data_IF_779920171116
#
_entry.id   IF_779920171116
#
_cell.length_a   1.000
_cell.length_b   1.000
_cell.length_c   1.000
_cell.angle_alpha   90.00
_cell.angle_beta   90.00
_cell.angle_gamma   90.00
#
_symmetry.space_group_name_H-M   'P 1'
#
loop_
_entity.id
_entity.type
_entity.pdbx_description
1 polymer ?
#
# COMPACT_ATOMS: atom_id res chain seq x y z
N UNK A 1 14.75 30.85 -9.38
CA UNK A 1 13.18 29.63 -8.91
C UNK A 1 14.11 28.69 -8.08
N UNK A 2 13.81 28.38 -7.34
CA UNK A 2 14.13 27.24 -5.98
C UNK A 2 12.35 26.39 -6.21
N UNK A 3 12.74 25.42 -6.98
CA UNK A 3 11.75 24.27 -6.80
C UNK A 3 11.95 22.83 -5.74
N UNK A 4 11.67 23.46 -4.82
CA UNK A 4 11.89 22.14 -3.45
C UNK A 4 10.96 20.98 -4.07
N UNK A 5 11.54 20.40 -4.93
CA UNK A 5 10.79 18.92 -5.58
C UNK A 5 11.24 17.91 -4.82
N UNK A 6 11.02 18.41 -2.93
CA UNK A 6 11.04 17.53 -2.15
C UNK A 6 9.61 17.05 -2.57
N UNK A 7 9.34 15.12 -2.50
CA UNK A 7 8.71 14.51 -2.45
C UNK A 7 7.44 14.84 -1.15
N UNK A 8 5.91 15.53 -1.38
CA UNK A 8 5.03 16.08 -0.53
C UNK A 8 4.84 14.80 0.17
N UNK A 9 4.78 13.10 -0.05
CA UNK A 9 4.42 12.43 0.33
C UNK A 9 5.08 11.26 -0.68
N UNK A 10 4.77 10.01 -0.35
CA UNK A 10 4.72 8.64 -0.96
C UNK A 10 3.68 7.90 -1.21
N UNK A 11 4.09 7.08 -2.35
CA UNK A 11 2.67 6.57 -2.83
C UNK A 11 3.14 4.86 -3.11
N UNK A 12 2.43 3.93 -2.46
CA UNK A 12 3.02 2.31 -2.01
C UNK A 12 1.52 1.54 -2.76
N UNK A 13 1.73 1.23 -4.30
CA UNK A 13 1.05 0.11 -5.06
C UNK A 13 1.52 -0.88 -4.57
N UNK A 14 0.70 -1.83 -4.01
CA UNK A 14 0.05 -3.42 -4.10
C UNK A 14 -0.52 -4.16 -4.23
N UNK A 15 -0.52 -5.16 -5.01
CA UNK A 15 -1.77 -6.18 -5.73
C UNK A 15 -0.69 -7.89 -5.30
N UNK A 16 -1.89 -8.79 -5.90
CA UNK A 16 -2.10 -9.54 -6.01
C UNK A 16 -0.88 -10.25 -7.62
N UNK A 17 -0.05 -10.69 -7.05
CA UNK A 17 0.66 -11.34 -8.97
C UNK A 17 0.00 -12.18 -9.65
N UNK A 18 -0.26 -11.73 -10.89
CA UNK A 18 -1.30 -12.61 -11.73
C UNK A 18 -0.31 -13.77 -11.53
N UNK A 19 -1.87 -15.12 -11.70
CA UNK A 19 -1.30 -16.51 -11.66
C UNK A 19 -0.71 -16.97 -10.24
N UNK A 20 -0.03 -16.29 -9.28
CA UNK A 20 0.54 -16.79 -8.34
C UNK A 20 -0.51 -16.25 -7.07
N UNK A 21 -1.84 -16.44 -7.37
CA UNK A 21 -2.90 -16.27 -6.03
C UNK A 21 -3.03 -17.51 -5.59
N UNK A 22 -2.90 -17.24 -4.40
CA UNK A 22 -2.69 -18.49 -3.32
C UNK A 22 -4.29 -18.99 -2.61
N UNK A 23 -4.56 -19.94 -1.87
CA UNK A 23 -6.47 -19.70 -1.24
C UNK A 23 -6.04 -18.87 0.20
N UNK A 24 -6.94 -17.87 -0.37
CA UNK A 24 -7.27 -16.53 1.27
C UNK A 24 -6.23 -15.51 0.88
N UNK A 25 -5.49 -15.59 -0.77
CA UNK A 25 -4.65 -14.32 -0.97
C UNK A 25 -5.32 -13.05 -1.07
N UNK A 26 -6.47 -12.96 -1.41
CA UNK A 26 -7.68 -11.84 -1.32
C UNK A 26 -7.88 -11.50 -0.44
N UNK A 27 -8.35 -12.14 0.76
CA UNK A 27 -8.76 -11.53 2.24
C UNK A 27 -7.55 -11.39 2.70
N UNK A 28 -6.23 -12.01 2.40
CA UNK A 28 -4.96 -11.24 3.29
C UNK A 28 -4.68 -10.23 2.94
N UNK A 29 -5.16 -9.91 1.23
CA UNK A 29 -4.58 -8.30 0.64
C UNK A 29 -5.55 -7.67 1.23
N UNK A 30 -7.16 -7.86 1.09
CA UNK A 30 -7.81 -6.77 2.23
C UNK A 30 -7.23 -6.74 3.57
N UNK A 31 -6.62 -8.12 4.40
CA UNK A 31 -6.64 -7.27 5.80
C UNK A 31 -5.03 -6.39 6.13
N UNK A 32 -4.20 -6.76 4.86
CA UNK A 32 -2.89 -5.96 4.74
C UNK A 32 -3.71 -4.39 4.66
N UNK A 33 -4.10 -3.92 3.68
CA UNK A 33 -5.09 -3.21 3.21
C UNK A 33 -5.40 -2.30 4.60
N UNK A 34 -6.03 -3.16 5.00
CA UNK A 34 -7.01 -2.25 7.03
C UNK A 34 -5.21 -1.96 7.45
N UNK A 35 -4.61 -2.91 7.39
CA UNK A 35 -3.80 -2.66 8.63
C UNK A 35 -2.73 -1.39 8.09
N UNK A 36 -2.77 -0.46 6.82
CA UNK A 36 -2.21 0.31 6.31
C UNK A 36 -2.27 1.37 7.22
N UNK A 37 -4.16 1.33 7.16
CA UNK A 37 -5.26 2.29 7.58
C UNK A 37 -4.75 2.71 9.20
N UNK A 38 -3.93 2.00 10.10
CA UNK A 38 -3.82 2.07 11.36
C UNK A 38 -2.24 2.31 11.43
N UNK A 39 -1.43 2.30 10.44
CA UNK A 39 -0.28 3.13 10.68
C UNK A 39 -0.28 4.32 10.66
N UNK A 40 0.83 4.76 11.79
CA UNK A 40 1.48 6.39 11.48
C UNK A 40 1.63 6.74 10.71
N UNK A 41 1.39 7.68 9.99
CA UNK A 41 1.96 8.72 8.72
C UNK A 41 1.37 7.90 7.37
N UNK A 42 -0.01 7.08 7.67
CA UNK A 42 -1.15 6.52 6.83
C UNK A 42 -1.74 7.74 6.22
N UNK A 43 -1.81 8.78 4.75
CA UNK A 43 -2.27 9.51 4.20
C UNK A 43 -3.89 9.15 3.85
N UNK A 44 -4.37 7.92 3.53
CA UNK A 44 -5.09 7.59 2.59
C UNK A 44 -5.43 6.14 1.63
N UNK A 45 -5.80 5.68 0.96
CA UNK A 45 -5.84 4.58 0.02
C UNK A 45 -6.95 4.99 -0.74
N UNK A 46 -6.37 4.07 -2.33
CA UNK A 46 -7.24 3.80 -3.29
C UNK A 46 -7.32 2.73 -3.54
N UNK A 47 -8.27 2.23 -4.57
CA UNK A 47 -8.57 1.29 -5.10
C UNK A 47 -8.10 1.22 -6.67
N UNK A 48 -7.42 0.97 -7.09
CA UNK A 48 -7.11 0.80 -8.44
C UNK A 48 -7.65 0.49 -9.21
N UNK A 49 -7.94 0.59 -10.49
CA UNK A 49 -9.09 -0.19 -11.28
C UNK A 49 -8.45 -1.29 -12.41
N UNK A 50 -9.49 -2.38 -12.24
CA UNK A 50 -9.95 -2.63 -11.83
C UNK A 50 -10.68 -3.49 -10.98
N UNK A 51 -9.64 -3.24 -9.57
CA UNK A 51 -9.86 -3.88 -7.98
C UNK A 51 -8.74 -4.30 -7.43
N UNK A 52 -7.54 -4.23 -8.58
CA UNK A 52 -6.84 -5.74 -8.33
C UNK A 52 -5.80 -4.74 -7.68
N UNK A 53 -5.54 -3.66 -7.62
CA UNK A 53 -4.31 -2.79 -7.11
C UNK A 53 -4.65 -1.75 -5.78
N UNK A 54 -3.90 -1.97 -5.05
CA UNK A 54 -3.95 -1.38 -4.07
C UNK A 54 -3.08 -0.27 -3.45
N UNK A 55 -3.64 1.31 -3.81
CA UNK A 55 -2.77 2.83 -4.06
C UNK A 55 -2.72 2.94 -2.10
N UNK A 56 -1.64 3.17 -1.72
CA UNK A 56 -2.20 4.02 -0.17
C UNK A 56 -0.37 4.95 -0.37
N UNK A 57 -1.07 5.58 0.51
CA UNK A 57 -0.33 7.00 0.71
C UNK A 57 0.36 7.42 1.88
N UNK A 58 1.34 8.00 2.15
CA UNK A 58 2.06 7.99 3.27
C UNK A 58 2.94 9.22 3.42
N UNK A 59 3.18 9.74 4.56
CA UNK A 59 4.00 10.69 4.60
C UNK A 59 5.47 10.16 5.12
N UNK A 60 6.31 9.27 4.94
CA UNK A 60 7.37 9.14 5.04
C UNK A 60 7.79 7.93 4.59
N UNK A 61 8.90 7.32 4.55
CA UNK A 61 9.87 6.22 4.10
C UNK A 61 9.39 5.04 5.45
N UNK A 62 9.34 5.62 6.02
CA UNK A 62 9.83 5.07 7.87
C UNK A 62 8.58 4.42 7.92
N UNK A 63 7.36 4.92 7.79
CA UNK A 63 6.02 4.69 8.06
C UNK A 63 5.67 3.53 7.14
N UNK A 64 5.83 3.61 5.64
CA UNK A 64 6.01 2.18 4.99
C UNK A 64 6.88 1.15 5.27
N UNK A 65 8.25 1.51 5.69
CA UNK A 65 8.77 0.01 6.14
C UNK A 65 7.63 -0.13 7.48
N UNK A 66 7.83 0.16 8.64
CA UNK A 66 6.66 -0.10 9.73
C UNK A 66 5.90 -0.99 9.13
N UNK A 67 5.00 -0.68 8.50
CA UNK A 67 3.46 -0.89 7.83
C UNK A 67 3.96 -2.77 7.04
N UNK A 68 4.91 -2.16 5.81
CA UNK A 68 5.46 -3.52 5.50
C UNK A 68 6.17 -4.75 6.12
N UNK A 69 6.31 -4.37 7.18
CA UNK A 69 6.95 -5.28 8.38
C UNK A 69 5.87 -6.45 8.90
N UNK A 70 5.13 -5.24 9.50
CA UNK A 70 3.53 -5.99 9.81
C UNK A 70 2.98 -6.66 8.79
N UNK A 71 2.67 -6.15 7.74
CA UNK A 71 2.50 -7.03 6.61
C UNK A 71 2.78 -8.05 5.96
N UNK A 72 4.61 -8.06 6.32
CA UNK A 72 5.43 -9.62 5.90
C UNK A 72 4.79 -10.60 6.92
N UNK A 73 5.02 -10.05 7.81
CA UNK A 73 4.88 -11.25 9.11
C UNK A 73 3.35 -11.58 9.26
N UNK A 74 2.56 -11.11 8.45
CA UNK A 74 1.22 -11.62 8.75
C UNK A 74 1.34 -12.82 7.18
N UNK A 75 2.26 -12.39 6.18
CA UNK A 75 1.68 -13.05 4.83
C UNK A 75 2.79 -14.27 5.39
N UNK A 76 3.75 -13.94 5.94
CA UNK A 76 4.79 -15.30 6.28
C UNK A 76 4.16 -16.05 7.59
N UNK A 77 2.98 -15.99 7.82
CA UNK A 77 1.99 -16.88 8.98
C UNK A 77 1.42 -17.64 8.57
N UNK A 78 1.09 -16.87 7.02
CA UNK A 78 0.01 -17.63 6.62
C UNK A 78 0.62 -19.02 5.52
N UNK A 79 1.44 -18.36 4.63
CA UNK A 79 2.40 -19.00 3.24
C UNK A 79 3.91 -18.64 3.90
N UNK A 80 4.36 -19.15 4.97
CA UNK A 80 5.81 -18.63 5.30
C UNK A 80 6.60 -17.94 4.78
N UNK A 81 7.93 -17.81 4.77
CA UNK A 81 8.46 -16.71 4.46
C UNK A 81 8.79 -16.10 3.52
N UNK A 82 9.04 -16.31 2.48
CA UNK A 82 8.94 -16.84 1.20
C UNK A 82 7.90 -16.20 0.35
N UNK A 83 6.64 -16.45 0.60
CA UNK A 83 5.75 -15.99 -0.28
C UNK A 83 5.48 -14.16 -0.05
N UNK A 84 5.56 -13.41 0.45
CA UNK A 84 5.69 -12.13 0.14
C UNK A 84 6.05 -11.51 -1.62
N UNK A 85 7.46 -12.04 -1.88
CA UNK A 85 7.53 -11.57 -3.18
C UNK A 85 7.05 -12.58 -4.41
N UNK A 86 6.21 -13.56 -4.05
CA UNK A 86 5.35 -14.81 -4.90
C UNK A 86 4.43 -13.96 -5.08
N UNK A 87 3.58 -13.66 -4.23
CA UNK A 87 2.02 -13.36 -4.16
C UNK A 87 1.90 -12.20 -4.29
N UNK A 88 2.90 -11.23 -3.78
CA UNK A 88 2.27 -9.95 -3.92
C UNK A 88 3.60 -9.48 -4.43
N UNK A 89 2.54 -8.42 -5.67
CA UNK A 89 3.65 -7.05 -6.23
C UNK A 89 3.66 -6.10 -5.47
N UNK A 90 4.84 -5.10 -5.17
CA UNK A 90 4.99 -3.87 -4.19
C UNK A 90 5.67 -3.05 -4.62
N UNK A 91 5.70 -1.86 -5.06
CA UNK A 91 6.02 -0.73 -5.26
C UNK A 91 6.01 0.56 -4.54
N UNK A 92 7.00 1.04 -4.45
CA UNK A 92 7.22 2.50 -3.60
C UNK A 92 7.64 3.30 -4.00
N UNK A 93 6.94 4.51 -4.61
CA UNK A 93 7.35 5.94 -5.17
C UNK A 93 7.33 6.98 -5.03
N UNK A 94 8.21 7.97 -4.91
CA UNK A 94 7.99 9.34 -4.29
C UNK A 94 6.92 10.03 -5.07
N UNK A 95 5.78 10.96 -4.67
CA UNK A 95 4.92 11.55 -5.44
C UNK A 95 5.03 13.52 -4.93
N UNK A 96 5.17 13.87 -5.74
CA UNK A 96 5.24 15.37 -5.76
C UNK A 96 4.43 15.97 -5.34
N UNK A 97 2.97 15.18 -5.09
CA UNK A 97 1.80 16.19 -5.15
C UNK A 97 1.28 14.57 -4.10
N UNK A 98 0.77 14.91 -2.84
CA UNK A 98 -0.61 14.10 -2.57
C UNK A 98 -1.82 14.43 -3.22
N UNK A 99 -2.28 13.35 -3.67
CA UNK A 99 -3.97 13.12 -4.04
C UNK A 99 -4.51 13.45 -2.72
N UNK A 100 -5.26 14.50 -2.33
CA UNK A 100 -5.88 14.77 -0.97
C UNK A 100 -7.54 14.34 -1.87
N UNK A 101 -7.80 13.01 -1.20
CA UNK A 101 -8.99 12.54 -1.20
C UNK A 101 -10.00 13.67 -1.29
N UNK A 102 -10.54 13.76 -2.37
CA UNK A 102 -11.33 14.72 -2.61
C UNK A 102 -12.57 14.40 -1.72
N UNK A 103 -12.75 15.66 -0.86
CA UNK A 103 -13.51 15.91 0.23
C UNK A 103 -14.86 15.53 -0.60
N UNK A 104 -15.93 14.70 -0.28
CA UNK A 104 -16.71 14.65 -0.32
C UNK A 104 -18.29 15.29 -0.69
N UNK A 105 -18.43 15.82 -1.85
CA UNK A 105 -19.12 17.40 -1.95
C UNK A 105 -20.30 16.57 -1.65
N UNK A 106 -20.81 16.76 -0.48
CA UNK A 106 -22.34 17.04 0.46
C UNK A 106 -22.92 17.79 -0.84
N UNK A 107 -23.70 17.15 -1.50
CA UNK A 107 -24.95 17.64 -2.03
C UNK A 107 -26.27 16.89 -1.97
#
# INVERSE_FOLDING_TARGET
>A
MHYHLAPSCWTVIFSLQQGQEMPGSRELLERIARLAACQAGFLGLERGEPGRETVSYWDSVEAIAAWRQCAERLIAQRYGPEAWYRVFAFNVSAAAVCPRPAAGGAG
#
